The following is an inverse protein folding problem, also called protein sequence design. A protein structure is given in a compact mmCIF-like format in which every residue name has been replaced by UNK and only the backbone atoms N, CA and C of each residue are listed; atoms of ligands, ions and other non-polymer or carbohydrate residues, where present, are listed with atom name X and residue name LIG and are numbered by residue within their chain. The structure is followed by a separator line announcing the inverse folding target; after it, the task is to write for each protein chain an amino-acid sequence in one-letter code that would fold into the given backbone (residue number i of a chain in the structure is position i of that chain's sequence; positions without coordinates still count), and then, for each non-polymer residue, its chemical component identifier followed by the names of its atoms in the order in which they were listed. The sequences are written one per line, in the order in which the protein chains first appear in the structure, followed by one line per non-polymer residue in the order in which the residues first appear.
data_IF_964812170729
#
_entry.id   IF_964812170729
#
_cell.length_a   1.000
_cell.length_b   1.000
_cell.length_c   1.000
_cell.angle_alpha   90.00
_cell.angle_beta   90.00
_cell.angle_gamma   90.00
#
_symmetry.space_group_name_H-M   'P 1'
#
loop_
_entity.id
_entity.type
_entity.pdbx_description
1 polymer ?
#
# COMPACT_ATOMS: atom_id res chain seq x y z
N UNK A 1 9.26 5.71 10.57
CA UNK A 1 8.68 4.35 9.30
C UNK A 1 9.99 3.96 8.41
N UNK A 2 9.86 2.60 9.04
CA UNK A 2 11.25 1.93 7.86
C UNK A 2 11.21 1.63 6.64
N UNK A 3 11.94 2.45 6.06
CA UNK A 3 11.91 2.19 4.87
C UNK A 3 13.87 1.96 4.25
N UNK A 4 13.89 0.73 4.07
CA UNK A 4 14.59 0.58 3.58
C UNK A 4 15.13 0.36 1.94
N UNK A 5 15.30 2.03 1.64
CA UNK A 5 14.85 1.92 0.44
C UNK A 5 16.30 1.71 -0.47
N UNK A 6 17.82 1.63 0.10
CA UNK A 6 18.89 1.35 -0.70
C UNK A 6 18.96 -0.41 -1.01
N UNK A 7 18.44 -0.74 0.14
CA UNK A 7 18.53 -2.53 0.14
C UNK A 7 17.32 -2.69 -0.88
N UNK A 8 16.36 -2.13 -0.97
CA UNK A 8 14.76 -2.52 -2.28
C UNK A 8 15.66 -2.21 -3.92
N UNK A 9 16.39 -0.94 -3.24
CA UNK A 9 16.78 -0.68 -4.83
C UNK A 9 17.55 -2.00 -5.40
N UNK A 10 18.44 -2.15 -4.49
CA UNK A 10 19.76 -3.23 -4.91
C UNK A 10 18.98 -4.65 -5.22
N UNK A 11 17.63 -4.66 -4.53
CA UNK A 11 16.94 -6.00 -5.14
C UNK A 11 16.55 -6.11 -6.35
N UNK A 12 15.62 -5.24 -6.88
CA UNK A 12 15.05 -4.55 -8.14
C UNK A 12 16.18 -4.49 -8.98
N UNK A 13 17.15 -4.33 -9.46
CA UNK A 13 18.19 -4.37 -9.78
C UNK A 13 19.27 -5.92 -10.08
N UNK A 14 18.57 -6.82 -9.35
CA UNK A 14 19.40 -8.51 -9.74
C UNK A 14 18.64 -8.71 -10.78
N UNK A 15 19.19 -9.86 -11.79
CA UNK A 15 19.11 -10.16 -12.47
C UNK A 15 17.46 -11.20 -12.22
N UNK A 16 16.81 -11.39 -13.01
CA UNK A 16 15.21 -12.18 -12.57
C UNK A 16 14.31 -11.39 -11.50
N UNK A 17 14.82 -9.93 -11.17
CA UNK A 17 13.54 -9.20 -10.64
C UNK A 17 12.43 -9.48 -11.01
N UNK A 18 10.94 -9.99 -10.85
CA UNK A 18 9.70 -10.05 -11.28
C UNK A 18 9.47 -8.54 -10.56
N UNK A 19 8.67 -7.28 -11.36
CA UNK A 19 8.20 -6.09 -10.78
C UNK A 19 6.74 -6.53 -10.72
N UNK A 20 6.36 -7.66 -11.25
CA UNK A 20 4.77 -7.55 -10.75
C UNK A 20 4.70 -9.03 -10.31
N UNK A 21 5.28 -8.95 -9.39
CA UNK A 21 5.66 -10.38 -8.57
C UNK A 21 4.09 -9.91 -7.09
N UNK A 22 3.27 -10.78 -6.68
CA UNK A 22 2.82 -11.08 -6.06
C UNK A 22 3.00 -11.70 -4.73
N UNK A 23 2.78 -11.17 -3.28
CA UNK A 23 2.74 -12.16 -2.15
C UNK A 23 1.75 -12.33 -1.72
N UNK A 24 1.48 -14.06 -1.80
CA UNK A 24 0.49 -14.58 -0.79
C UNK A 24 0.80 -15.19 0.62
N UNK A 25 0.51 -14.51 1.53
CA UNK A 25 0.67 -14.59 2.95
C UNK A 25 -0.64 -14.49 3.55
N UNK A 26 -0.71 -15.52 5.01
CA UNK A 26 -1.25 -15.56 6.03
C UNK A 26 -0.72 -14.28 7.08
N UNK A 27 -0.14 -13.96 6.98
CA UNK A 27 -0.21 -12.92 8.32
C UNK A 27 -0.62 -11.39 7.44
N UNK A 28 -0.99 -11.59 6.33
CA UNK A 28 -1.92 -10.02 5.67
C UNK A 28 -3.40 -10.24 6.09
N UNK A 29 -4.25 -10.09 5.78
CA UNK A 29 -5.59 -9.87 5.94
C UNK A 29 -6.20 -10.31 4.74
N UNK A 30 -6.34 -11.95 5.14
CA UNK A 30 -6.60 -13.31 4.12
C UNK A 30 -7.63 -13.06 3.53
N UNK A 31 -8.99 -11.91 4.03
CA UNK A 31 -10.26 -12.05 3.33
C UNK A 31 -10.67 -11.51 2.06
N UNK A 32 -9.70 -11.20 1.21
CA UNK A 32 -10.40 -10.28 -0.18
C UNK A 32 -9.49 -10.87 -1.17
N UNK A 33 -8.15 -11.37 -1.74
CA UNK A 33 -7.46 -11.37 -3.02
C UNK A 33 -7.20 -12.62 -3.24
N UNK A 34 -7.89 -13.05 -3.96
CA UNK A 34 -7.42 -14.32 -4.52
C UNK A 34 -5.72 -14.57 -5.37
N UNK A 35 -5.47 -13.08 -5.60
CA UNK A 35 -4.24 -12.88 -6.38
C UNK A 35 -3.00 -12.03 -5.65
N UNK A 36 -2.69 -12.19 -4.58
CA UNK A 36 -1.95 -11.98 -3.37
C UNK A 36 -1.95 -10.37 -3.48
N UNK A 37 -0.67 -9.82 -3.21
CA UNK A 37 -0.57 -8.43 -2.91
C UNK A 37 0.96 -7.88 -3.49
N UNK A 38 0.39 -6.97 -4.26
CA UNK A 38 1.64 -6.89 -5.21
C UNK A 38 2.73 -5.77 -4.10
N UNK A 39 3.81 -5.06 -4.93
CA UNK A 39 5.35 -5.06 -3.86
C UNK A 39 4.19 -3.37 -3.80
N UNK A 40 4.00 -2.84 -4.29
CA UNK A 40 2.81 -1.40 -3.91
C UNK A 40 2.18 -1.33 -3.15
N UNK A 41 1.23 -2.56 -3.06
CA UNK A 41 0.37 -2.14 -1.62
C UNK A 41 0.67 -2.72 -0.59
N UNK A 42 1.96 -3.61 -0.73
CA UNK A 42 2.57 -3.81 0.95
C UNK A 42 3.33 -2.26 1.00
N UNK A 43 4.32 -1.82 0.21
CA UNK A 43 4.15 -0.69 0.29
C UNK A 43 3.20 0.59 1.23
N UNK A 44 1.61 0.31 0.86
CA UNK A 44 0.77 0.95 1.19
C UNK A 44 0.48 0.37 2.80
N UNK A 45 0.59 -0.96 2.81
CA UNK A 45 0.29 -1.30 4.31
C UNK A 45 1.61 -1.40 5.01
N UNK A 46 3.00 -1.30 4.87
CA UNK A 46 3.94 -0.69 5.95
C UNK A 46 4.27 0.48 5.82
N UNK A 47 3.67 1.09 5.08
CA UNK A 47 3.49 2.85 4.75
C UNK A 47 5.11 2.88 4.27
N UNK A 48 5.77 2.60 3.82
CA UNK A 48 7.10 2.60 3.06
C UNK A 48 6.99 3.85 2.10
N UNK A 49 6.93 4.44 2.76
CA UNK A 49 6.55 5.79 1.00
C UNK A 49 7.89 5.57 0.33
N UNK A 50 8.74 5.65 0.51
CA UNK A 50 10.13 5.73 -0.10
C UNK A 50 10.02 4.78 -1.50
N UNK A 51 9.83 3.25 -0.84
CA UNK A 51 9.54 2.61 -1.70
C UNK A 51 8.39 2.81 -2.63
N UNK A 52 7.55 2.97 -1.75
CA UNK A 52 6.17 3.49 -3.05
C UNK A 52 6.72 4.37 -3.99
N UNK A 53 7.50 5.71 -4.20
CA UNK A 53 7.72 6.63 -4.87
C UNK A 53 8.51 5.75 -5.83
N UNK A 54 9.80 4.99 -5.25
CA UNK A 54 10.82 4.18 -6.15
C UNK A 54 9.44 3.38 -7.28
N UNK A 55 8.81 2.68 -6.56
CA UNK A 55 7.91 1.89 -7.76
C UNK A 55 7.18 2.80 -8.61
N UNK A 56 6.47 3.61 -8.32
CA UNK A 56 5.40 4.72 -9.18
C UNK A 56 6.25 5.13 -10.20
N UNK A 57 7.78 5.80 -9.93
CA UNK A 57 8.36 6.20 -11.09
C UNK A 57 9.42 5.62 -11.69
N UNK A 58 9.71 4.20 -10.77
CA UNK A 58 11.15 3.36 -11.73
C UNK A 58 10.07 2.57 -12.70
N UNK A 59 8.87 1.89 -12.62
CA UNK A 59 8.31 0.63 -12.86
C UNK A 59 6.68 1.20 -13.28
N UNK A 60 6.28 2.70 -12.91
CA UNK A 60 4.84 3.08 -13.41
C UNK A 60 3.54 1.72 -12.59
N UNK A 61 3.93 1.60 -11.37
CA UNK A 61 3.32 0.14 -10.96
C UNK A 61 1.79 1.30 -10.51
N UNK A 62 0.59 0.51 -10.55
CA UNK A 62 -0.83 1.08 -10.68
C UNK A 62 -0.99 1.07 -9.51
N UNK A 63 -1.29 2.65 -9.17
CA UNK A 63 -2.55 2.55 -7.68
C UNK A 63 -4.04 1.76 -8.05
N UNK A 64 -3.92 1.02 -7.35
CA UNK A 64 -5.06 0.19 -6.47
C UNK A 64 -5.82 0.34 -5.96
N UNK A 65 -7.30 0.20 -6.39
CA UNK A 65 -8.17 0.26 -4.52
C UNK A 65 -7.44 -0.26 -3.52
N UNK A 66 -6.73 -1.28 -4.07
CA UNK A 66 -6.28 -1.97 -2.46
C UNK A 66 -5.13 -1.03 -1.84
N UNK A 67 -4.38 -0.23 -2.55
CA UNK A 67 -3.30 0.95 -2.72
C UNK A 67 -4.14 1.87 -1.49
N UNK A 68 -5.48 2.30 -1.81
CA UNK A 68 -6.01 3.34 -1.06
C UNK A 68 -6.50 2.78 0.26
N UNK A 69 -7.36 1.22 0.10
CA UNK A 69 -7.91 0.89 1.47
C UNK A 69 -6.87 0.22 2.43
N UNK A 70 -5.51 -0.58 1.87
CA UNK A 70 -4.32 -0.42 2.89
C UNK A 70 -3.74 0.71 3.32
N UNK A 71 -3.86 1.91 2.93
CA UNK A 71 -2.54 2.94 3.77
C UNK A 71 -3.53 3.23 4.90
N UNK A 72 -4.35 3.31 4.69
CA UNK A 72 -5.54 3.29 6.18
C UNK A 72 -4.83 2.27 7.72
N UNK A 73 -4.43 1.13 6.77
CA UNK A 73 -3.83 0.00 8.16
C UNK A 73 -2.04 0.81 8.10
N UNK A 74 -1.64 1.36 7.01
CA UNK A 74 -0.41 1.96 6.97
C UNK A 74 -0.27 3.02 8.00
N UNK A 75 -0.80 3.78 8.12
CA UNK A 75 -1.01 5.11 8.32
C UNK A 75 -0.30 5.97 7.92
N UNK A 76 0.31 6.24 7.04
CA UNK A 76 1.30 7.17 6.32
C UNK A 76 0.43 7.99 5.86
N UNK A 77 0.16 9.63 5.75
CA UNK A 77 -0.30 10.14 5.06
C UNK A 77 -0.14 10.68 3.73
N UNK A 78 0.81 10.31 3.57
CA UNK A 78 1.83 10.85 2.12
C UNK A 78 1.53 9.94 1.12
N UNK A 79 1.47 8.75 1.15
CA UNK A 79 0.94 7.56 0.79
C UNK A 79 -0.72 7.42 0.57
N UNK A 80 -1.40 7.83 1.77
CA UNK A 80 -2.60 7.58 1.63
C UNK A 80 -3.39 9.27 0.42
N UNK A 81 -2.58 10.36 0.70
CA UNK A 81 -3.13 11.32 -0.11
C UNK A 81 -2.85 11.44 -1.85
N UNK A 82 -1.78 10.35 -1.71
CA UNK A 82 -1.63 10.07 -2.81
C UNK A 82 -2.44 8.83 -3.32
N UNK A 83 -2.67 8.50 -3.07
CA UNK A 83 -4.11 7.01 -3.57
C UNK A 83 -5.27 7.94 -3.84
N UNK A 84 -5.62 8.76 -2.68
CA UNK A 84 -6.81 9.54 -3.06
C UNK A 84 -7.04 10.26 -4.14
N UNK A 85 -5.74 10.26 -5.20
CA UNK A 85 -5.50 11.37 -6.45
C UNK A 85 -6.23 10.45 -7.38
N UNK A 86 -6.31 9.04 -7.33
CA UNK A 86 -6.98 8.26 -7.96
C UNK A 86 -7.59 7.20 -8.16
N UNK A 87 -7.69 7.16 -6.92
CA UNK A 87 -9.30 6.33 -6.26
C UNK A 87 -9.65 6.35 -5.29
N UNK A 88 -11.25 6.29 -5.21
CA UNK A 88 -12.47 6.66 -4.11
C UNK A 88 -12.57 5.75 -2.91
N UNK A 89 -12.44 6.21 -1.43
CA UNK A 89 -12.72 5.81 -0.43
C UNK A 89 -14.13 4.56 -0.45
N UNK A 90 -14.40 3.28 0.17
CA UNK A 90 -15.04 2.86 0.00
C UNK A 90 -15.62 2.05 1.31
N UNK A 91 -16.21 0.95 1.50
CA UNK A 91 -16.74 0.30 2.43
C UNK A 91 -15.36 -0.51 3.27
N UNK A 92 -14.64 -0.99 2.37
CA UNK A 92 -13.02 -1.41 2.85
C UNK A 92 -12.32 -0.25 3.46
N UNK A 93 -12.23 0.81 2.77
CA UNK A 93 -11.30 2.22 3.33
C UNK A 93 -11.64 2.36 4.91
N UNK A 94 -13.09 2.14 5.21
CA UNK A 94 -13.71 2.59 6.42
C UNK A 94 -13.37 1.49 7.64
N UNK A 95 -13.94 0.11 6.88
CA UNK A 95 -12.98 -1.17 7.66
C UNK A 95 -11.74 -0.96 8.48
N UNK A 96 -11.01 -0.79 7.84
CA UNK A 96 -9.36 -0.73 7.77
C UNK A 96 -8.87 0.38 8.25
N UNK A 97 -10.25 1.98 8.54
CA UNK A 97 -9.45 2.91 9.33
C UNK A 97 -9.94 2.57 10.40
N UNK A 98 -11.46 1.56 10.79
CA UNK A 98 -11.73 1.01 12.15
C UNK A 98 -10.55 0.53 12.80
N UNK A 99 -9.97 -0.60 11.72
CA UNK A 99 -9.03 -1.82 12.40
C UNK A 99 -7.39 -1.19 12.65
N UNK A 100 -6.77 -0.29 11.86
CA UNK A 100 -5.95 1.01 12.05
C UNK A 100 -6.65 1.63 13.49
N UNK A 101 -7.34 1.82 14.31
CA UNK A 101 -7.74 2.59 15.66
C UNK A 101 -7.16 4.27 15.81
N UNK A 102 -7.70 4.71 14.49
CA UNK A 102 -7.43 5.49 13.96
C UNK A 102 -8.14 6.50 14.05
N UNK A 103 -8.79 7.80 15.62
CA UNK A 103 -10.14 8.26 14.95
C UNK A 103 -10.12 9.59 14.06
N UNK A 104 -8.94 9.88 13.53
CA UNK A 104 -8.89 10.89 12.17
C UNK A 104 -9.32 9.99 11.12
N UNK A 105 -8.68 9.19 10.57
CA UNK A 105 -9.40 8.26 9.29
C UNK A 105 -10.77 7.80 9.36
N UNK A 106 -11.46 7.59 10.71
CA UNK A 106 -12.88 7.23 10.15
C UNK A 106 -13.67 8.72 10.28
N UNK A 107 -13.18 9.60 11.37
CA UNK A 107 -13.82 10.89 10.96
C UNK A 107 -13.41 11.89 9.25
N UNK A 108 -12.64 11.82 8.97
CA UNK A 108 -12.12 11.66 7.27
C UNK A 108 -13.65 11.08 6.53
N UNK A 109 -13.54 9.94 6.42
CA UNK A 109 -14.14 8.94 5.80
C UNK A 109 -15.61 9.39 6.09
N UNK A 110 -16.41 9.55 7.44
CA UNK A 110 -17.56 9.95 7.55
C UNK A 110 -18.34 11.72 6.71
N UNK A 111 -17.15 12.33 6.38
CA UNK A 111 -17.31 13.48 5.66
C UNK A 111 -17.93 13.59 4.20
#
# INVERSE_FOLDING_TARGET
MYNNLETFISFTEREGFDKEQTLESTLYPYQLFIEGYSLLELCCYHGAVDCFKFLRTKFNSEITQKCLDLSFLGGNQEIMSECLKYQEPNKESMEYAIVSHNIDFVTFLMN
#
